data_IF_408228668451
#
_entry.id   IF_408228668451
#
_cell.length_a   1.000
_cell.length_b   1.000
_cell.length_c   1.000
_cell.angle_alpha   90.00
_cell.angle_beta   90.00
_cell.angle_gamma   90.00
#
_symmetry.space_group_name_H-M   'P 1'
#
loop_
_entity.id
_entity.type
_entity.pdbx_description
1 polymer ?
#
# COMPACT_ATOMS: atom_id res chain seq x y z
N UNK A 1 14.75 -11.78 -17.56
CA UNK A 1 13.82 -11.48 -16.62
C UNK A 1 12.61 -12.66 -17.26
N UNK A 2 12.05 -13.34 -16.72
CA UNK A 2 10.73 -14.74 -17.35
C UNK A 2 9.75 -13.58 -17.36
N UNK A 3 9.17 -14.51 -18.19
CA UNK A 3 8.06 -13.75 -19.11
C UNK A 3 6.64 -13.49 -18.05
N UNK A 4 6.30 -12.29 -17.80
CA UNK A 4 4.64 -12.44 -17.08
C UNK A 4 4.22 -13.24 -16.59
N UNK A 5 4.15 -13.34 -15.36
CA UNK A 5 2.60 -14.38 -15.27
C UNK A 5 1.40 -14.28 -15.46
N UNK A 6 0.75 -14.69 -16.28
CA UNK A 6 -0.30 -14.31 -17.68
C UNK A 6 -0.31 -13.29 -19.28
N UNK A 7 0.76 -12.86 -18.50
CA UNK A 7 0.79 -11.98 -19.99
C UNK A 7 1.10 -13.11 -21.48
N UNK A 8 0.11 -12.62 -21.90
CA UNK A 8 0.63 -13.21 -23.74
C UNK A 8 1.50 -12.57 -24.69
N UNK A 9 2.49 -13.42 -25.31
CA UNK A 9 2.93 -12.64 -27.28
C UNK A 9 1.51 -12.73 -27.54
N UNK A 10 1.59 -11.20 -28.17
CA UNK A 10 0.44 -11.21 -29.24
C UNK A 10 1.15 -10.82 -30.69
N UNK A 11 2.71 -11.27 -30.50
CA UNK A 11 3.20 -10.80 -31.43
C UNK A 11 4.06 -9.79 -31.97
N UNK A 12 4.68 -8.95 -33.05
CA UNK A 12 5.38 -8.13 -32.90
C UNK A 12 5.14 -6.40 -33.51
N UNK A 13 5.61 -5.32 -32.66
CA UNK A 13 5.47 -4.12 -32.83
C UNK A 13 6.96 -3.70 -34.10
N UNK A 14 6.81 -2.79 -35.31
CA UNK A 14 7.62 -2.86 -36.51
C UNK A 14 7.96 -1.39 -35.73
N UNK A 15 9.06 -1.02 -35.52
CA UNK A 15 9.14 0.66 -35.19
C UNK A 15 10.64 0.44 -36.08
N UNK A 16 10.32 1.79 -37.08
CA UNK A 16 11.23 2.28 -38.02
C UNK A 16 12.33 3.67 -37.82
N UNK A 17 13.43 3.58 -38.03
CA UNK A 17 13.90 4.40 -37.68
C UNK A 17 15.19 4.85 -38.57
N UNK A 18 14.91 5.87 -39.52
CA UNK A 18 16.07 6.20 -40.13
C UNK A 18 16.32 5.30 -41.10
N UNK A 19 15.70 4.27 -41.75
CA UNK A 19 15.65 3.62 -42.91
C UNK A 19 15.90 2.02 -42.05
N UNK A 20 15.87 1.93 -40.47
CA UNK A 20 16.25 0.62 -40.07
C UNK A 20 15.11 0.32 -39.49
N UNK A 21 14.47 -0.91 -39.74
CA UNK A 21 13.31 -2.16 -39.04
C UNK A 21 14.22 -2.52 -38.07
N UNK A 22 13.15 -2.06 -36.56
CA UNK A 22 13.76 -3.05 -35.76
C UNK A 22 12.17 -3.84 -34.98
N UNK A 23 12.09 -5.12 -34.78
CA UNK A 23 11.13 -5.73 -34.21
C UNK A 23 11.04 -5.62 -32.56
N UNK A 24 10.25 -5.06 -31.88
CA UNK A 24 9.80 -5.34 -30.65
C UNK A 24 8.84 -6.05 -30.29
N UNK A 25 8.83 -7.03 -28.60
CA UNK A 25 7.49 -7.66 -28.52
C UNK A 25 6.22 -7.09 -27.83
N UNK A 26 5.63 -7.76 -28.56
CA UNK A 26 4.17 -7.20 -28.22
C UNK A 26 3.60 -7.78 -27.18
N UNK A 27 3.14 -7.62 -25.60
CA UNK A 27 2.62 -8.08 -24.85
C UNK A 27 1.05 -7.68 -24.33
N UNK A 28 0.30 -8.53 -24.07
CA UNK A 28 -1.23 -8.02 -23.78
C UNK A 28 -1.52 -8.56 -22.40
N UNK A 29 -2.18 -7.75 -21.99
CA UNK A 29 -3.01 -7.88 -20.31
C UNK A 29 -4.38 -8.44 -20.63
N UNK A 30 -4.47 -9.02 -19.52
CA UNK A 30 -5.81 -9.94 -19.76
C UNK A 30 -6.82 -9.31 -20.24
N UNK A 31 -7.06 -7.88 -20.06
CA UNK A 31 -8.52 -7.41 -20.16
C UNK A 31 -8.23 -6.55 -21.56
N UNK A 32 -7.10 -7.26 -23.03
CA UNK A 32 -7.36 -7.05 -23.99
C UNK A 32 -5.80 -5.70 -24.20
N UNK A 33 -5.30 -5.02 -22.80
CA UNK A 33 -4.12 -4.23 -23.30
C UNK A 33 -3.01 -4.48 -23.81
N UNK A 34 -2.50 -3.83 -24.81
CA UNK A 34 -1.29 -3.89 -26.12
C UNK A 34 -0.31 -2.89 -25.20
N UNK A 35 0.42 -4.13 -24.73
CA UNK A 35 1.79 -2.92 -24.20
C UNK A 35 3.27 -3.41 -25.68
N UNK A 36 3.75 -2.27 -25.72
CA UNK A 36 5.10 -2.63 -26.25
C UNK A 36 5.95 -2.75 -25.51
N UNK A 37 7.21 -4.09 -25.43
CA UNK A 37 8.04 -4.31 -24.82
C UNK A 37 9.17 -3.49 -25.28
N UNK A 38 9.62 -2.47 -25.11
CA UNK A 38 10.95 -1.39 -25.56
C UNK A 38 12.66 -1.63 -24.52
N UNK A 39 12.44 -2.66 -23.49
CA UNK A 39 13.65 -3.38 -23.06
C UNK A 39 14.56 -2.99 -23.80
N UNK A 40 14.66 -3.52 -25.06
CA UNK A 40 15.74 -3.58 -26.19
C UNK A 40 16.29 -2.32 -26.94
N UNK A 41 15.20 -1.63 -27.14
CA UNK A 41 15.15 -0.18 -27.39
C UNK A 41 16.51 0.35 -28.26
N UNK A 42 16.77 0.75 -26.67
CA UNK A 42 18.60 1.35 -26.53
C UNK A 42 19.09 1.02 -27.20
N UNK A 43 19.89 -0.33 -27.11
CA UNK A 43 20.69 -1.78 -27.26
C UNK A 43 20.41 -1.75 -28.99
N UNK A 44 19.48 -2.21 -29.67
CA UNK A 44 19.42 -2.30 -30.79
C UNK A 44 19.08 -0.80 -31.75
N UNK A 45 18.97 0.28 -31.06
CA UNK A 45 18.76 0.92 -32.10
C UNK A 45 19.76 2.52 -31.85
N UNK A 46 20.23 2.90 -30.24
CA UNK A 46 20.55 3.84 -29.98
C UNK A 46 18.96 4.69 -29.33
N UNK A 47 18.10 4.93 -29.84
CA UNK A 47 17.08 5.46 -29.75
C UNK A 47 16.26 4.75 -27.66
N UNK A 48 15.89 5.88 -27.19
CA UNK A 48 15.09 6.07 -26.16
C UNK A 48 13.30 6.75 -26.43
N UNK A 49 12.61 6.30 -25.87
CA UNK A 49 11.29 6.59 -25.40
C UNK A 49 11.35 8.09 -24.78
N UNK A 50 10.39 9.01 -24.99
CA UNK A 50 10.15 9.98 -24.69
C UNK A 50 8.48 10.33 -23.93
N UNK A 51 8.64 10.38 -22.64
CA UNK A 51 6.84 10.36 -21.93
C UNK A 51 7.37 11.59 -21.20
N UNK A 52 6.74 12.67 -20.52
CA UNK A 52 7.43 13.42 -20.06
C UNK A 52 6.00 13.46 -18.91
N UNK A 53 5.34 12.49 -18.40
CA UNK A 53 4.33 12.27 -17.72
C UNK A 53 4.01 10.84 -17.04
N UNK A 54 4.69 10.25 -17.93
CA UNK A 54 4.40 8.57 -18.11
C UNK A 54 2.74 8.39 -18.79
N UNK A 55 2.37 9.31 -19.16
CA UNK A 55 1.18 9.33 -20.06
C UNK A 55 0.72 7.56 -20.55
N UNK A 56 1.77 7.61 -21.60
CA UNK A 56 1.67 6.29 -22.14
C UNK A 56 3.01 5.12 -21.97
N UNK A 57 2.99 5.45 -21.12
CA UNK A 57 4.02 4.32 -20.41
C UNK A 57 3.59 3.02 -19.18
N UNK A 58 3.34 1.87 -19.87
CA UNK A 58 3.18 0.94 -18.70
C UNK A 58 4.54 0.50 -18.17
N UNK A 59 4.67 1.01 -16.81
CA UNK A 59 5.99 0.49 -16.06
C UNK A 59 6.17 -0.91 -15.66
N UNK A 60 5.14 -0.90 -15.19
CA UNK A 60 5.05 -2.86 -14.88
C UNK A 60 3.79 -3.45 -15.19
N UNK A 61 3.67 -4.46 -15.13
CA UNK A 61 2.39 -5.66 -14.64
C UNK A 61 1.89 -6.16 -13.67
N UNK A 62 0.59 -5.64 -13.27
CA UNK A 62 0.06 -6.10 -11.94
C UNK A 62 -0.87 -7.14 -12.23
N UNK A 63 -1.13 -8.20 -11.15
CA UNK A 63 -2.39 -8.78 -11.05
C UNK A 63 -3.18 -8.85 -9.78
N UNK A 64 -2.66 -7.40 -9.20
CA UNK A 64 -3.08 -6.56 -7.99
C UNK A 64 -4.94 -6.49 -7.88
N UNK A 65 -4.84 -5.37 -9.06
CA UNK A 65 -5.72 -4.90 -8.95
C UNK A 65 -6.46 -4.19 -10.43
N UNK A 66 -7.88 -4.41 -11.08
CA UNK A 66 -7.97 -3.89 -12.27
C UNK A 66 -9.32 -2.71 -11.88
N UNK A 67 -8.74 -1.87 -12.25
CA UNK A 67 -10.20 -0.51 -12.33
C UNK A 67 -9.92 0.00 -13.78
N UNK A 68 -11.57 0.56 -14.15
CA UNK A 68 -11.75 1.16 -15.53
C UNK A 68 -13.29 2.21 -14.83
N UNK A 69 -12.18 3.68 -14.90
CA UNK A 69 -13.35 4.79 -14.28
C UNK A 69 -14.33 4.73 -15.22
N UNK A 70 -13.90 4.86 -16.23
CA UNK A 70 -15.36 4.87 -17.27
C UNK A 70 -16.30 4.35 -17.49
N UNK A 71 -16.44 3.09 -16.90
CA UNK A 71 -17.24 1.61 -16.46
C UNK A 71 -17.65 1.76 -15.41
N UNK A 72 -16.54 2.56 -14.70
CA UNK A 72 -17.15 2.62 -12.79
C UNK A 72 -16.76 1.15 -12.44
N UNK A 73 -15.85 0.23 -13.01
CA UNK A 73 -15.57 -1.14 -12.15
C UNK A 73 -13.88 -1.03 -11.80
N UNK A 74 -14.48 -1.92 -10.39
CA UNK A 74 -13.01 -1.96 -9.85
C UNK A 74 -12.91 -3.59 -8.84
N UNK A 75 -11.97 -4.24 -9.00
CA UNK A 75 -11.42 -5.48 -8.71
C UNK A 75 -10.54 -5.47 -8.44
N UNK A 76 -10.24 -6.43 -6.94
CA UNK A 76 -9.17 -7.14 -6.46
C UNK A 76 -8.89 -8.21 -6.39
N UNK A 77 -7.70 -8.97 -6.99
CA UNK A 77 -7.79 -10.23 -7.30
C UNK A 77 -8.50 -10.91 -8.45
N UNK A 78 -9.34 -10.18 -9.19
CA UNK A 78 -10.52 -10.81 -9.41
C UNK A 78 -11.72 -10.34 -9.03
N UNK A 79 -11.30 -9.82 -8.11
CA UNK A 79 -13.16 -9.91 -6.58
C UNK A 79 -14.12 -8.83 -7.38
N UNK A 80 -14.67 -8.27 -7.65
CA UNK A 80 -15.69 -7.26 -7.64
C UNK A 80 -15.64 -6.01 -6.03
N UNK A 81 -15.43 -4.97 -6.10
CA UNK A 81 -15.10 -4.56 -4.90
C UNK A 81 -16.47 -4.39 -4.69
N UNK A 82 -17.79 -4.39 -5.11
CA UNK A 82 -19.03 -4.69 -4.03
C UNK A 82 -19.53 -6.06 -3.56
N UNK A 83 -19.07 -7.04 -4.17
CA UNK A 83 -18.66 -8.04 -3.64
C UNK A 83 -18.12 -8.03 -2.22
N UNK A 84 -16.87 -7.45 -1.89
CA UNK A 84 -15.44 -7.14 -0.83
C UNK A 84 -16.03 -6.40 0.47
N UNK A 85 -16.50 -5.38 -0.25
CA UNK A 85 -17.48 -4.21 0.72
C UNK A 85 -18.59 -4.91 1.54
N UNK A 86 -19.32 -5.74 0.72
CA UNK A 86 -20.92 -6.39 1.07
C UNK A 86 -19.91 -7.81 2.16
N UNK A 87 -18.89 -8.11 1.90
CA UNK A 87 -18.98 -9.58 2.43
C UNK A 87 -17.42 -9.75 3.21
N UNK A 88 -16.77 -8.87 2.93
CA UNK A 88 -15.57 -9.47 4.02
C UNK A 88 -15.19 -7.92 4.95
N UNK A 89 -14.21 -7.87 6.01
CA UNK A 89 -14.04 -6.89 6.21
C UNK A 89 -12.33 -6.19 5.82
N UNK A 90 -12.07 -5.56 6.64
CA UNK A 90 -10.48 -4.76 5.71
C UNK A 90 -9.49 -5.70 5.69
N UNK A 91 -9.50 -6.26 7.07
CA UNK A 91 -8.60 -7.46 6.98
C UNK A 91 -8.11 -8.83 6.58
N UNK A 92 -9.67 -9.01 5.92
CA UNK A 92 -9.62 -9.89 4.78
C UNK A 92 -9.09 -9.50 3.73
N UNK A 93 -9.37 -8.10 3.21
CA UNK A 93 -9.02 -7.90 1.93
C UNK A 93 -8.04 -7.48 1.70
N UNK A 94 -7.27 -6.96 3.07
CA UNK A 94 -5.54 -6.87 3.00
C UNK A 94 -4.78 -7.60 3.13
N UNK A 95 -5.67 -9.98 3.81
CA UNK A 95 -4.85 -10.60 3.69
C UNK A 95 -4.78 -11.06 1.79
N UNK A 96 -6.21 -11.14 1.14
CA UNK A 96 -6.31 -10.89 0.03
C UNK A 96 -5.54 -10.12 -1.27
N UNK A 97 -5.25 -8.88 -0.96
CA UNK A 97 -3.89 -8.65 -1.53
C UNK A 97 -2.96 -8.45 -2.00
N UNK A 98 -2.22 -8.94 -0.31
CA UNK A 98 -0.93 -9.27 -0.06
C UNK A 98 -0.52 -10.68 -0.87
N UNK A 99 -1.42 -11.19 -0.24
CA UNK A 99 -1.12 -12.65 0.10
C UNK A 99 -1.75 -13.64 -1.76
N UNK A 100 -2.34 -12.94 -2.24
CA UNK A 100 -3.50 -13.14 -3.61
C UNK A 100 -4.48 -13.87 -3.50
N UNK A 101 -4.90 -14.35 -2.37
CA UNK A 101 -6.28 -15.28 -2.46
C UNK A 101 -6.99 -14.54 -1.10
N UNK A 102 -8.16 -15.21 -0.73
CA UNK A 102 -8.86 -15.01 0.24
C UNK A 102 -8.52 -16.17 1.22
N UNK A 103 -8.31 -15.14 2.45
CA UNK A 103 -7.87 -16.37 3.68
C UNK A 103 -9.10 -17.56 4.06
N UNK A 104 -8.41 -18.87 4.27
CA UNK A 104 -9.41 -19.32 5.33
C UNK A 104 -9.83 -19.06 6.70
N UNK A 105 -10.71 -19.69 7.27
CA UNK A 105 -10.30 -19.35 8.71
C UNK A 105 -9.36 -19.66 9.47
N UNK A 106 -8.48 -20.37 9.19
CA UNK A 106 -7.39 -20.43 10.19
C UNK A 106 -6.05 -19.33 9.76
N UNK A 107 -6.15 -19.34 8.45
CA UNK A 107 -5.19 -18.30 8.18
C UNK A 107 -5.55 -16.97 8.16
N UNK A 108 -7.00 -16.60 8.74
CA UNK A 108 -7.68 -15.30 8.97
C UNK A 108 -7.41 -15.17 10.51
N UNK A 109 -7.30 -16.03 11.09
CA UNK A 109 -7.15 -15.89 12.71
C UNK A 109 -5.90 -15.49 13.30
N UNK A 110 -4.67 -16.27 12.32
CA UNK A 110 -2.89 -16.44 12.35
C UNK A 110 -2.98 -15.06 12.19
N UNK A 111 -3.61 -14.12 11.22
CA UNK A 111 -3.44 -13.38 10.54
C UNK A 111 -3.77 -12.13 10.96
N UNK A 112 -5.08 -12.05 11.86
CA UNK A 112 -5.59 -11.07 13.09
C UNK A 112 -4.72 -11.04 14.37
N UNK A 113 -4.20 -12.30 14.64
CA UNK A 113 -3.36 -12.51 15.53
C UNK A 113 -2.24 -11.76 15.37
N UNK A 114 -1.85 -11.97 14.27
CA UNK A 114 -0.10 -11.11 14.03
C UNK A 114 -0.23 -9.54 14.22
N UNK A 115 -1.56 -9.02 13.24
CA UNK A 115 -1.85 -7.71 13.27
C UNK A 115 -1.79 -7.12 15.08
N UNK A 116 -2.69 -8.10 15.72
CA UNK A 116 -3.17 -7.40 17.03
C UNK A 116 -1.72 -7.52 18.22
N UNK A 117 -0.94 -8.56 18.15
CA UNK A 117 0.53 -8.55 18.54
C UNK A 117 1.27 -7.65 17.80
N UNK A 118 1.02 -6.59 16.97
CA UNK A 118 2.27 -5.45 16.72
C UNK A 118 1.21 -4.00 16.55
N UNK A 119 0.45 -4.27 16.82
CA UNK A 119 -0.31 -2.29 17.23
C UNK A 119 0.41 -1.24 17.51
N UNK A 120 1.21 -1.90 18.91
CA UNK A 120 2.15 -0.84 19.85
C UNK A 120 3.60 -0.56 18.90
N UNK A 121 3.57 0.90 18.99
CA UNK A 121 4.48 1.74 18.48
C UNK A 121 5.47 1.85 19.91
N UNK A 122 7.25 1.62 19.72
CA UNK A 122 8.08 1.84 20.90
C UNK A 122 7.73 2.90 21.68
N UNK A 123 7.92 2.78 23.02
CA UNK A 123 7.57 4.22 23.90
C UNK A 123 8.65 5.67 23.22
N UNK A 124 9.55 5.03 23.38
CA UNK A 124 10.44 6.25 22.79
C UNK A 124 10.25 6.97 21.83
N UNK A 125 9.48 6.54 20.82
CA UNK A 125 8.55 6.83 19.62
C UNK A 125 7.65 7.82 19.85
N UNK A 126 7.38 7.95 21.02
CA UNK A 126 6.43 9.69 21.56
C UNK A 126 7.04 10.50 21.97
N UNK A 127 8.58 10.38 22.42
CA UNK A 127 9.37 11.52 22.12
C UNK A 127 9.39 12.25 20.88
N UNK A 128 9.11 11.69 19.61
CA UNK A 128 9.27 11.74 18.50
C UNK A 128 8.00 12.88 18.33
N UNK A 129 7.02 12.61 18.91
CA UNK A 129 5.54 13.47 18.85
C UNK A 129 5.82 14.35 19.18
N UNK A 130 6.55 14.48 20.47
CA UNK A 130 6.82 16.29 21.07
C UNK A 130 7.57 17.18 20.22
N UNK A 131 8.32 16.37 19.40
CA UNK A 131 9.00 17.38 18.16
C UNK A 131 8.33 18.29 17.34
N UNK A 132 7.35 17.60 17.24
CA UNK A 132 6.36 18.18 16.21
C UNK A 132 5.23 19.35 16.87
N UNK A 133 5.18 20.43 15.74
CA UNK A 133 4.22 21.54 16.34
C UNK A 133 2.75 20.83 16.49
N UNK A 134 1.59 21.36 17.02
CA UNK A 134 0.57 21.11 17.36
C UNK A 134 -0.15 21.24 15.72
N UNK A 135 -0.24 22.35 14.92
CA UNK A 135 -0.73 22.63 13.57
C UNK A 135 0.29 21.75 12.40
N UNK A 136 1.25 20.74 13.16
CA UNK A 136 1.95 19.93 11.64
C UNK A 136 0.50 19.14 11.12
N UNK A 137 0.91 19.31 9.77
CA UNK A 137 0.15 18.40 8.89
C UNK A 137 0.33 16.88 9.31
N UNK A 138 -0.78 15.86 9.41
CA UNK A 138 -0.84 14.59 9.83
C UNK A 138 -0.59 13.77 8.72
N UNK A 139 -0.17 14.22 7.27
CA UNK A 139 0.36 13.13 6.45
C UNK A 139 2.28 13.32 6.86
N UNK A 140 2.75 14.71 6.98
CA UNK A 140 4.32 14.54 7.33
C UNK A 140 4.45 13.94 8.60
N UNK A 141 3.69 14.06 9.56
CA UNK A 141 3.97 13.44 11.02
C UNK A 141 4.03 11.67 10.37
N UNK A 142 2.86 11.45 10.04
CA UNK A 142 2.71 9.52 9.47
C UNK A 142 3.84 9.06 8.79
N UNK A 143 4.55 9.92 7.63
CA UNK A 143 5.54 9.89 6.77
C UNK A 143 6.75 9.87 7.90
N UNK A 144 7.40 10.55 8.45
CA UNK A 144 8.03 10.70 9.26
C UNK A 144 8.21 9.87 10.42
N UNK A 145 7.54 9.57 11.14
CA UNK A 145 7.05 7.98 11.96
C UNK A 145 7.34 6.99 11.41
N UNK A 146 6.56 6.74 10.27
CA UNK A 146 6.77 5.33 9.12
C UNK A 146 8.53 5.55 9.32
N UNK A 147 8.84 6.40 8.79
CA UNK A 147 10.41 6.24 8.07
C UNK A 147 11.14 5.80 9.08
N UNK A 148 11.00 6.88 10.81
CA UNK A 148 11.94 6.09 11.85
C UNK A 148 11.38 5.16 12.00
N UNK A 149 10.40 3.69 11.45
CA UNK A 149 10.40 2.37 12.42
C UNK A 149 11.86 1.50 12.43
N UNK A 150 12.24 2.13 11.49
CA UNK A 150 13.70 1.25 10.58
C UNK A 150 14.70 1.56 11.59
N UNK A 151 14.91 2.44 12.58
CA UNK A 151 15.43 2.63 13.68
C UNK A 151 15.08 1.70 14.99
N UNK A 152 13.99 1.63 15.09
CA UNK A 152 13.29 0.58 16.02
C UNK A 152 13.33 -1.25 16.04
N UNK A 153 13.11 -1.64 14.42
CA UNK A 153 12.79 -2.54 13.84
C UNK A 153 13.83 -3.39 13.14
N UNK A 154 15.46 -3.06 13.37
CA UNK A 154 16.41 -3.13 12.59
C UNK A 154 16.54 -4.90 12.67
N UNK A 155 15.86 -5.37 12.72
CA UNK A 155 15.66 -7.06 12.66
C UNK A 155 14.65 -7.09 11.75
N UNK A 156 14.41 -6.65 10.73
CA UNK A 156 13.65 -7.08 10.08
C UNK A 156 13.62 -6.14 8.54
N UNK A 157 15.06 -5.75 8.07
CA UNK A 157 15.20 -4.66 7.17
C UNK A 157 15.44 -5.31 6.10
N UNK A 158 16.29 -6.45 5.86
CA UNK A 158 16.55 -7.40 4.71
C UNK A 158 15.60 -7.61 3.64
N UNK A 159 14.71 -6.61 2.62
CA UNK A 159 13.94 -6.90 1.55
C UNK A 159 14.41 -8.20 0.60
N UNK A 160 15.12 -8.91 0.70
CA UNK A 160 15.60 -10.67 -0.13
C UNK A 160 15.42 -11.15 1.08
N UNK A 161 14.79 -11.45 2.40
CA UNK A 161 14.72 -12.50 2.99
C UNK A 161 13.21 -12.00 3.24
N UNK A 162 12.29 -13.22 2.69
CA UNK A 162 10.66 -13.48 2.57
C UNK A 162 10.08 -12.85 4.12
N UNK A 163 10.55 -14.14 4.97
CA UNK A 163 10.78 -13.50 6.58
C UNK A 163 10.42 -12.15 7.05
N UNK A 164 11.30 -11.62 7.02
CA UNK A 164 11.51 -9.80 7.39
C UNK A 164 10.68 -9.15 6.54
N UNK A 165 10.60 -9.17 5.67
CA UNK A 165 9.41 -8.70 4.61
C UNK A 165 8.03 -8.87 4.83
N UNK A 166 7.83 -10.20 5.29
CA UNK A 166 6.30 -10.61 6.01
C UNK A 166 6.32 -10.08 7.37
N UNK A 167 7.10 -10.11 8.19
CA UNK A 167 7.35 -8.87 9.52
C UNK A 167 6.76 -7.77 9.68
N UNK A 168 8.14 -7.30 8.47
CA UNK A 168 7.69 -5.68 8.21
C UNK A 168 6.31 -5.41 7.63
N UNK A 169 5.58 -6.27 6.72
CA UNK A 169 4.38 -5.84 6.24
C UNK A 169 3.27 -6.03 7.36
N UNK A 170 2.85 -6.70 8.66
CA UNK A 170 2.46 -6.98 9.42
C UNK A 170 2.64 -5.67 10.28
N UNK A 171 3.59 -5.28 10.67
CA UNK A 171 4.24 -4.35 11.36
C UNK A 171 3.76 -3.16 10.93
N UNK A 172 3.81 -2.78 9.93
CA UNK A 172 3.27 -1.80 8.76
C UNK A 172 1.70 -1.61 9.19
N UNK A 173 0.80 -2.69 8.73
CA UNK A 173 -0.11 -2.71 8.44
C UNK A 173 -0.90 -2.24 10.02
N UNK A 174 -0.38 -3.00 10.86
CA UNK A 174 -0.37 -3.01 12.54
C UNK A 174 -0.39 -1.65 12.96
N UNK A 175 0.43 -1.00 12.52
CA UNK A 175 1.12 0.04 13.25
C UNK A 175 0.73 1.68 12.44
N UNK A 176 0.33 1.43 11.71
CA UNK A 176 -0.27 2.85 10.86
C UNK A 176 -1.74 3.38 11.54
N UNK A 177 -2.51 2.49 11.94
CA UNK A 177 -3.33 3.02 12.98
C UNK A 177 -3.49 3.64 13.83
N UNK A 178 -1.96 3.27 15.03
CA UNK A 178 -2.04 3.72 16.07
C UNK A 178 -0.74 5.18 15.82
N UNK A 179 0.02 5.00 14.87
CA UNK A 179 0.57 6.36 13.93
C UNK A 179 -0.50 7.61 13.70
N UNK A 180 -1.58 7.15 13.32
CA UNK A 180 -2.15 8.15 12.69
C UNK A 180 -2.94 8.89 13.76
N UNK A 181 -3.76 7.61 14.80
CA UNK A 181 -3.99 8.32 16.21
C UNK A 181 -3.41 8.89 16.53
N UNK A 182 -2.94 8.59 17.02
CA UNK A 182 -1.41 9.52 17.69
C UNK A 182 -1.21 10.91 17.43
N UNK A 183 -0.94 10.61 15.71
CA UNK A 183 -1.10 12.54 15.29
C UNK A 183 -2.13 13.11 15.33
N UNK A 184 -3.18 12.66 15.38
CA UNK A 184 -4.82 13.25 15.92
C UNK A 184 -4.24 13.61 17.42
N UNK A 185 -4.49 12.77 18.00
CA UNK A 185 -4.37 13.31 19.85
C UNK A 185 -3.12 14.23 19.76
N UNK A 186 -2.18 14.49 18.91
CA UNK A 186 -1.47 15.34 19.21
C UNK A 186 -1.67 16.62 19.00
N UNK A 187 -2.61 16.86 18.00
CA UNK A 187 -2.53 17.85 17.23
C UNK A 187 -3.64 18.30 17.84
N UNK A 188 -4.92 17.90 18.43
CA UNK A 188 -5.90 18.30 19.81
C UNK A 188 -5.40 18.44 20.99
N UNK A 189 -3.98 18.03 21.30
CA UNK A 189 -3.90 17.95 22.85
C UNK A 189 -3.94 17.27 24.05
N UNK A 190 -4.62 16.17 23.63
CA UNK A 190 -4.65 14.84 24.20
C UNK A 190 -3.89 13.32 24.59
N UNK A 191 -4.13 12.81 25.71
CA UNK A 191 -3.27 12.00 25.72
C UNK A 191 -3.63 10.69 24.51
N UNK A 192 -2.25 10.28 24.30
CA UNK A 192 -2.06 8.90 23.24
C UNK A 192 -2.83 8.14 24.49
N UNK A 193 -3.68 7.02 23.65
CA UNK A 193 -4.49 5.84 23.78
C UNK A 193 -4.20 5.13 23.28
N UNK A 194 -3.48 3.64 23.71
CA UNK A 194 -3.07 2.47 24.00
C UNK A 194 -3.53 1.75 23.03
N UNK A 195 -3.38 1.03 22.29
CA UNK A 195 -4.40 0.02 21.22
C UNK A 195 -4.79 -1.38 22.59
N UNK A 196 -5.91 -1.96 21.75
CA UNK A 196 -6.73 -2.88 22.42
C UNK A 196 -5.76 -4.43 22.01
N UNK A 197 -5.93 -5.36 22.10
CA UNK A 197 -6.10 -6.49 21.35
C UNK A 197 -7.53 -7.52 21.47
N UNK A 198 -8.30 -6.80 22.11
CA UNK A 198 -9.53 -7.09 22.19
C UNK A 198 -10.42 -6.65 20.65
N UNK A 199 -10.09 -5.30 20.54
CA UNK A 199 -11.19 -4.96 19.58
C UNK A 199 -10.91 -5.50 17.91
N UNK A 200 -11.16 -5.23 17.23
CA UNK A 200 -11.65 -5.16 15.80
C UNK A 200 -10.43 -4.54 15.04
N UNK A 201 -9.98 -4.38 13.98
CA UNK A 201 -8.39 -3.12 13.39
C UNK A 201 -9.30 -1.96 13.36
N UNK A 202 -10.52 -1.68 13.16
CA UNK A 202 -11.66 -0.32 12.82
C UNK A 202 -11.81 -0.16 14.11
N UNK A 203 -12.43 -0.79 15.10
CA UNK A 203 -12.80 -0.24 16.88
C UNK A 203 -11.49 -0.24 17.18
N UNK A 204 -10.34 -0.78 16.59
CA UNK A 204 -9.60 -0.32 18.04
C UNK A 204 -8.85 1.02 17.26
N UNK A 205 -8.76 1.19 16.02
CA UNK A 205 -8.26 2.52 15.56
C UNK A 205 -9.23 4.03 15.87
N UNK A 206 -10.45 3.63 16.24
CA UNK A 206 -11.80 4.87 16.33
C UNK A 206 -11.31 4.62 17.81
N UNK A 207 -10.78 3.76 19.17
CA UNK A 207 -10.84 3.56 20.42
C UNK A 207 -9.63 4.47 20.38
N UNK A 208 -8.24 4.34 19.67
CA UNK A 208 -7.26 5.32 19.71
C UNK A 208 -7.38 6.79 19.47
N UNK A 209 -7.98 6.60 18.82
CA UNK A 209 -8.65 8.35 18.36
C UNK A 209 -9.42 9.03 19.13
N UNK A 210 -10.44 8.51 19.72
CA UNK A 210 -11.00 9.26 20.23
C UNK A 210 -11.62 9.01 21.89
N UNK A 211 -11.14 7.69 22.26
CA UNK A 211 -10.91 7.66 23.98
C UNK A 211 -10.46 8.44 24.59
N UNK A 212 -10.59 8.77 25.71
CA UNK A 212 -10.01 10.10 26.86
C UNK A 212 -10.12 8.86 28.02
N UNK A 213 -8.58 9.41 28.88
CA UNK A 213 -8.17 8.21 29.91
C UNK A 213 -9.45 8.55 31.42
N UNK A 214 -10.40 9.53 31.24
CA UNK A 214 -11.18 10.03 32.31
C UNK A 214 -13.27 9.30 32.29
N UNK A 215 -13.25 8.87 30.49
CA UNK A 215 -14.47 7.94 30.75
C UNK A 215 -13.97 6.97 29.77
N UNK A 216 -15.32 5.80 30.16
CA UNK A 216 -15.19 4.41 29.65
C UNK A 216 -15.41 5.26 27.53
N UNK A 217 -14.73 4.53 26.73
CA UNK A 217 -15.15 4.52 25.15
C UNK A 217 -15.91 3.29 24.71
N UNK A 218 -17.30 3.55 24.43
CA UNK A 218 -18.22 2.74 23.53
C UNK A 218 -17.98 2.69 21.97
N UNK A 219 -17.43 2.08 20.95
CA UNK A 219 -17.24 2.71 19.96
C UNK A 219 -18.88 2.11 19.31
N UNK A 220 -19.51 3.03 18.88
CA UNK A 220 -20.52 2.56 17.82
C UNK A 220 -20.29 2.05 16.21
N UNK A 221 -20.76 0.17 16.53
CA UNK A 221 -20.63 -0.70 15.64
C UNK A 221 -20.62 0.03 13.92
N UNK A 222 -22.00 1.17 13.98
CA UNK A 222 -22.24 1.41 12.69
C UNK A 222 -20.80 2.45 12.25
N UNK A 223 -20.29 3.12 12.95
CA UNK A 223 -18.85 3.86 12.71
C UNK A 223 -17.93 3.47 12.58
N UNK A 224 -17.72 1.94 13.10
CA UNK A 224 -16.68 0.65 12.65
C UNK A 224 -17.22 0.29 11.25
N UNK A 225 -18.25 -0.44 11.18
CA UNK A 225 -18.47 -0.82 9.74
C UNK A 225 -18.19 0.17 8.47
N UNK A 226 -18.83 1.49 8.55
CA UNK A 226 -18.23 2.67 7.88
C UNK A 226 -16.80 2.69 7.62
N UNK A 227 -16.45 2.90 8.73
CA UNK A 227 -14.51 2.86 8.73
C UNK A 227 -13.83 1.49 8.08
N UNK A 228 -14.48 0.62 7.88
CA UNK A 228 -13.95 -0.74 7.45
C UNK A 228 -14.41 -1.05 5.63
N UNK A 229 -15.56 -0.31 5.41
CA UNK A 229 -15.97 -0.46 3.88
C UNK A 229 -15.17 0.41 3.43
N UNK A 230 -15.10 1.68 4.00
CA UNK A 230 -14.03 3.15 3.52
C UNK A 230 -12.72 2.45 3.19
N UNK A 231 -11.54 1.71 4.29
CA UNK A 231 -10.78 1.20 4.28
C UNK A 231 -10.39 0.19 3.35
N UNK A 232 -11.81 -0.67 2.56
CA UNK A 232 -11.79 -1.55 1.64
C UNK A 232 -11.62 -0.82 -0.01
N UNK A 233 -12.95 0.02 -0.05
CA UNK A 233 -12.83 0.83 -1.24
C UNK A 233 -11.35 1.75 -1.67
N UNK A 234 -10.57 1.87 -0.57
CA UNK A 234 -9.53 3.09 -1.01
C UNK A 234 -8.01 2.03 -0.99
N UNK A 235 -8.61 0.90 -0.18
CA UNK A 235 -7.18 -0.04 0.18
C UNK A 235 -5.86 0.15 -1.28
N UNK A 236 -6.19 -0.24 -2.74
CA UNK A 236 -5.50 -0.19 -3.66
C UNK A 236 -6.36 0.65 -5.05
N UNK A 237 -5.54 1.53 -5.74
CA UNK A 237 -5.88 2.33 -6.91
C UNK A 237 -4.66 1.91 -8.60
N UNK A 238 -4.24 0.76 -8.09
CA UNK A 238 -3.61 0.30 -9.42
C UNK A 238 -2.05 1.01 -9.37
N UNK A 239 -1.26 1.58 -10.33
CA UNK A 239 -0.56 2.23 -10.21
C UNK A 239 -0.02 3.65 -10.23
N UNK A 240 -0.89 4.15 -9.01
CA UNK A 240 -0.91 5.34 -8.90
C UNK A 240 0.64 6.10 -8.06
N UNK A 241 0.50 7.43 -7.79
CA UNK A 241 2.10 7.94 -7.62
C UNK A 241 2.46 7.28 -6.15
N UNK A 242 1.74 7.05 -5.55
CA UNK A 242 2.01 5.58 -4.08
C UNK A 242 2.77 4.88 -4.40
N UNK A 243 1.84 3.85 -5.34
CA UNK A 243 2.32 2.50 -5.75
C UNK A 243 4.02 2.71 -6.48
N UNK A 244 3.91 3.77 -7.70
CA UNK A 244 4.86 4.08 -8.16
C UNK A 244 6.25 4.57 -7.67
N UNK A 245 5.95 5.43 -6.85
CA UNK A 245 6.95 6.06 -5.91
C UNK A 245 7.68 4.65 -4.82
N UNK A 246 6.92 3.93 -4.05
CA UNK A 246 7.60 2.84 -3.14
C UNK A 246 8.32 1.53 -4.23
N UNK A 247 7.47 1.35 -5.68
CA UNK A 247 8.21 0.70 -6.46
C UNK A 247 9.99 1.06 -7.31
N UNK A 248 9.40 2.66 -6.98
CA UNK A 248 11.26 3.23 -7.69
C UNK A 248 11.65 3.50 -6.53
N UNK A 249 11.65 3.72 -5.39
CA UNK A 249 12.35 3.26 -4.00
C UNK A 249 12.99 1.88 -3.40
N UNK A 250 11.51 1.13 -3.61
CA UNK A 250 12.13 -0.20 -3.38
C UNK A 250 12.99 -0.70 -4.69
N UNK A 251 13.17 -0.14 -5.84
CA UNK A 251 14.36 -0.27 -6.87
C UNK A 251 15.71 -0.38 -6.46
N UNK A 252 16.06 -0.09 -5.26
CA UNK A 252 17.14 0.50 -4.81
C UNK A 252 17.86 -0.63 -3.63
N UNK A 253 16.68 -1.06 -3.57
CA UNK A 253 16.80 -2.06 -2.06
C UNK A 253 16.77 -1.39 -0.70
N UNK A 254 16.04 -0.30 -0.81
CA UNK A 254 15.84 0.46 0.27
C UNK A 254 15.02 -0.32 1.39
N UNK A 255 14.90 -0.52 2.19
CA UNK A 255 14.06 -1.22 3.38
C UNK A 255 12.58 -0.86 3.33
N UNK A 256 11.66 -1.72 3.74
CA UNK A 256 10.00 -1.23 3.43
C UNK A 256 9.44 -0.08 4.64
N UNK A 257 10.11 -0.31 5.42
CA UNK A 257 9.37 1.59 6.39
C UNK A 257 10.06 2.61 5.17
N UNK A 258 11.13 2.71 4.19
CA UNK A 258 11.37 3.96 4.07
C UNK A 258 11.01 3.88 2.80
N UNK A 259 10.21 2.75 2.07
CA UNK A 259 9.80 2.44 0.77
C UNK A 259 8.20 3.02 1.10
N UNK A 260 7.90 2.61 2.08
CA UNK A 260 6.33 2.82 2.34
C UNK A 260 6.22 4.60 2.99
N UNK A 261 7.20 5.00 3.86
CA UNK A 261 7.77 6.42 3.86
C UNK A 261 7.44 7.17 3.20
N UNK A 262 7.81 7.15 1.62
CA UNK A 262 8.09 7.61 0.62
C UNK A 262 6.33 7.86 -0.29
N UNK A 263 5.95 6.64 0.05
CA UNK A 263 4.58 5.87 -0.60
C UNK A 263 3.65 7.13 -0.25
N UNK A 264 3.72 7.46 1.20
CA UNK A 264 2.82 7.94 1.84
C UNK A 264 3.58 9.39 1.61
N UNK A 265 4.31 9.98 1.42
CA UNK A 265 4.74 11.32 0.76
C UNK A 265 4.49 11.72 -0.32
N UNK A 266 3.93 10.61 -1.41
CA UNK A 266 3.58 11.20 -2.54
C UNK A 266 2.58 11.12 -2.52
N UNK A 267 1.19 10.70 -1.60
CA UNK A 267 -0.21 10.83 -1.23
C UNK A 267 -0.34 12.15 -0.90
N UNK A 268 0.59 12.78 -0.11
CA UNK A 268 0.33 14.16 0.22
C UNK A 268 0.21 15.42 -0.76
N UNK A 269 0.17 14.99 -2.19
CA UNK A 269 0.15 15.91 -2.87
C UNK A 269 -1.28 16.80 -3.19
N UNK A 270 -1.39 17.85 -3.93
CA UNK A 270 -2.70 18.41 -3.92
C UNK A 270 -3.80 17.51 -5.24
N UNK A 271 -3.00 16.52 -5.89
CA UNK A 271 -3.79 15.96 -7.22
C UNK A 271 -3.93 14.62 -6.46
#
# INVERSE_FOLDING_TARGET
VPPWPGAKSAGKARLEIDGRVTELPVVVGTEGEHGIDIAKLRSSTGAITLDEGFVNTGSTTSAITFLDGEKGILRYRGYPIEVLAEKCDFVEVAYLLIYGKLPDAAELDGFRMALSHHTMIHEDMRSFYNGFPRDAHPMAILGSVVGALSTFYQDSLDVRDPRQVEVSVHRLLAKLPTIAAYSHKKSIGQPLIYPRNDLSYCENFLQMMFAVPCEEYHCDPDFADALDMLLIVHADHEQNCSTSTVRMVGSSDANLFASISAGISALWGPL
#
